data_IF_622749761092
#
_entry.id   IF_622749761092
#
_cell.length_a   1.000
_cell.length_b   1.000
_cell.length_c   1.000
_cell.angle_alpha   90.00
_cell.angle_beta   90.00
_cell.angle_gamma   90.00
#
_symmetry.space_group_name_H-M   'P 1'
#
loop_
_entity.id
_entity.type
_entity.pdbx_description
1 polymer ?
#
# COMPACT_ATOMS: atom_id res chain seq x y z
N UNK A 1 -30.46 -29.63 -11.40
CA UNK A 1 -31.47 -28.81 -11.34
C UNK A 1 -29.90 -28.19 -10.47
N UNK A 2 -28.86 -27.36 -10.69
CA UNK A 2 -27.88 -26.68 -10.13
C UNK A 2 -28.54 -25.81 -9.29
N UNK A 3 -28.10 -26.51 -7.91
CA UNK A 3 -28.16 -25.53 -6.48
C UNK A 3 -27.93 -24.22 -6.62
N UNK A 4 -28.92 -22.91 -6.26
CA UNK A 4 -28.32 -21.50 -6.06
C UNK A 4 -27.40 -21.93 -5.05
N UNK A 5 -26.09 -21.49 -5.60
CA UNK A 5 -25.31 -21.15 -4.32
C UNK A 5 -25.94 -20.53 -2.70
N UNK A 6 -25.81 -20.72 -1.88
CA UNK A 6 -26.43 -20.34 -0.47
C UNK A 6 -25.57 -18.76 -0.46
N UNK A 7 -26.35 -17.98 -0.29
CA UNK A 7 -25.54 -16.55 -0.27
C UNK A 7 -25.68 -16.10 1.20
N UNK A 8 -25.31 -16.11 2.25
CA UNK A 8 -24.97 -15.47 3.30
C UNK A 8 -24.64 -13.94 3.08
N UNK A 9 -25.92 -13.13 3.52
CA UNK A 9 -25.01 -11.52 3.43
C UNK A 9 -23.81 -11.71 4.45
N UNK A 10 -23.20 -11.02 3.53
CA UNK A 10 -21.87 -10.14 4.45
C UNK A 10 -22.22 -9.48 5.41
N UNK A 11 -22.21 -9.39 6.79
CA UNK A 11 -22.34 -8.54 7.90
C UNK A 11 -21.72 -7.29 7.74
N UNK A 12 -21.98 -6.37 7.54
CA UNK A 12 -21.09 -4.66 7.72
C UNK A 12 -21.39 -4.34 9.25
N UNK A 13 -20.12 -3.81 10.09
CA UNK A 13 -20.13 -3.38 11.48
C UNK A 13 -21.53 -2.73 11.24
N UNK A 14 -22.07 -2.30 12.41
CA UNK A 14 -22.77 -1.37 12.76
C UNK A 14 -22.76 -0.11 13.26
N UNK A 15 -22.74 1.10 12.43
CA UNK A 15 -21.84 2.59 13.18
C UNK A 15 -23.19 2.82 14.25
N UNK A 16 -22.13 3.72 15.03
CA UNK A 16 -23.33 4.28 15.93
C UNK A 16 -24.36 5.18 15.72
N UNK A 17 -24.80 5.51 16.29
CA UNK A 17 -25.75 6.63 15.70
C UNK A 17 -25.13 8.08 15.69
N UNK A 18 -25.19 8.85 14.95
CA UNK A 18 -24.98 9.94 14.68
C UNK A 18 -23.36 10.30 14.63
N UNK A 19 -22.53 8.97 14.26
CA UNK A 19 -20.85 8.85 14.05
C UNK A 19 -20.79 9.68 12.81
N UNK A 20 -19.74 10.77 13.10
CA UNK A 20 -19.31 12.04 11.55
C UNK A 20 -18.17 10.95 11.42
N UNK A 21 -17.65 11.41 10.12
CA UNK A 21 -16.40 11.28 9.64
C UNK A 21 -15.09 12.36 11.04
N UNK A 22 -14.38 11.67 11.16
CA UNK A 22 -13.46 12.28 12.09
C UNK A 22 -12.59 13.31 11.19
N UNK A 23 -11.74 14.40 10.97
CA UNK A 23 -10.95 14.86 10.69
C UNK A 23 -9.48 13.60 10.53
N UNK A 24 -8.87 13.33 9.03
CA UNK A 24 -8.20 12.96 8.93
C UNK A 24 -6.51 13.28 8.31
N UNK A 25 -5.97 12.13 7.56
CA UNK A 25 -4.86 12.50 7.05
C UNK A 25 -5.17 13.51 5.85
N UNK A 26 -6.05 13.41 5.34
CA UNK A 26 -7.08 13.84 3.86
C UNK A 26 -7.07 15.29 3.99
N UNK A 27 -7.75 15.64 5.30
CA UNK A 27 -7.72 17.37 5.39
C UNK A 27 -6.33 17.72 5.95
N UNK A 28 -5.53 16.92 6.53
CA UNK A 28 -4.03 17.71 6.74
C UNK A 28 -2.91 17.72 5.59
N UNK A 29 -3.35 16.88 4.46
CA UNK A 29 -2.84 17.27 3.08
C UNK A 29 -3.26 18.04 2.54
N UNK A 30 -4.58 18.35 2.74
CA UNK A 30 -4.91 20.01 2.28
C UNK A 30 -4.66 21.31 3.02
N UNK A 31 -4.61 20.77 3.94
CA UNK A 31 -4.13 21.88 4.58
C UNK A 31 -2.61 22.47 4.87
N UNK A 32 -1.92 21.12 4.59
CA UNK A 32 -0.71 21.54 4.46
C UNK A 32 0.37 21.43 3.95
N UNK A 33 -0.04 21.12 2.22
CA UNK A 33 0.42 20.32 1.24
C UNK A 33 1.10 18.77 1.32
N UNK A 34 1.87 18.46 0.09
CA UNK A 34 2.42 17.58 0.09
C UNK A 34 3.95 17.49 1.39
N UNK A 35 4.45 18.79 1.29
CA UNK A 35 5.72 18.83 2.36
C UNK A 35 5.45 18.74 3.47
N UNK A 36 4.27 19.60 3.56
CA UNK A 36 3.45 19.54 5.10
C UNK A 36 3.42 18.25 5.38
N UNK A 37 2.70 16.98 4.84
CA UNK A 37 2.46 16.01 5.02
C UNK A 37 3.74 15.42 5.62
N UNK A 38 4.65 15.09 4.39
CA UNK A 38 6.28 14.29 5.04
C UNK A 38 6.71 14.79 6.36
N UNK A 39 6.72 16.32 6.23
CA UNK A 39 6.98 16.30 7.94
C UNK A 39 6.46 15.76 8.84
N UNK A 40 4.92 16.40 8.71
CA UNK A 40 4.39 16.03 9.77
C UNK A 40 4.41 14.26 9.64
N UNK A 41 4.45 13.65 8.94
CA UNK A 41 5.15 11.63 8.83
C UNK A 41 6.22 11.82 9.98
N UNK A 42 7.25 12.47 9.70
CA UNK A 42 8.80 12.48 10.29
C UNK A 42 8.50 12.49 11.82
N UNK A 43 7.45 13.36 12.49
CA UNK A 43 7.36 14.08 13.30
C UNK A 43 6.38 12.80 14.76
N UNK A 44 5.69 11.65 13.47
CA UNK A 44 4.68 10.58 14.48
C UNK A 44 6.08 9.73 15.17
N UNK A 45 5.83 9.25 16.45
CA UNK A 45 5.96 8.75 17.43
C UNK A 45 5.45 7.01 17.05
N UNK A 46 4.52 7.18 16.19
CA UNK A 46 3.95 5.39 16.65
C UNK A 46 4.03 5.24 14.71
N UNK A 47 4.42 4.43 14.54
CA UNK A 47 4.20 3.56 13.04
C UNK A 47 2.70 3.80 12.45
N UNK A 48 2.99 4.50 11.32
CA UNK A 48 1.64 4.87 10.62
C UNK A 48 1.69 3.53 9.47
N UNK A 49 0.24 3.41 9.33
CA UNK A 49 -0.59 2.47 8.63
C UNK A 49 -1.21 3.15 7.45
N UNK A 50 -0.37 2.11 6.18
CA UNK A 50 -1.57 1.97 5.46
C UNK A 50 -2.03 0.59 5.28
N UNK A 51 -3.20 0.30 4.90
CA UNK A 51 -3.99 -0.35 4.59
C UNK A 51 -4.26 -0.81 2.77
N UNK A 52 -3.88 -2.01 2.54
CA UNK A 52 -3.93 -2.24 0.96
C UNK A 52 -4.85 -3.18 1.07
N UNK A 53 -6.49 -3.86 1.71
CA UNK A 53 -7.36 -4.25 1.42
C UNK A 53 -8.34 -4.14 0.28
N UNK A 54 -8.42 -2.86 -0.01
CA UNK A 54 -9.18 -2.57 -0.91
C UNK A 54 -8.36 -2.68 -2.09
N UNK A 55 -7.07 -2.61 -2.91
CA UNK A 55 -6.31 -2.76 -3.77
C UNK A 55 -5.59 -4.15 -3.32
N UNK A 56 -4.20 -4.20 -2.98
CA UNK A 56 -2.91 -4.83 -3.51
C UNK A 56 -3.38 -6.46 -2.51
N UNK A 57 -3.83 -6.48 -1.47
CA UNK A 57 -4.86 -7.69 -0.82
C UNK A 57 -5.39 -8.62 -1.38
N UNK A 58 -6.17 -8.23 -2.31
CA UNK A 58 -7.17 -8.20 -3.78
C UNK A 58 -6.65 -8.98 -4.42
N UNK A 59 -5.85 -8.01 -5.24
CA UNK A 59 -5.07 -8.36 -6.21
C UNK A 59 -4.26 -9.36 -6.03
N UNK A 60 -3.67 -9.95 -5.29
CA UNK A 60 -3.01 -10.62 -4.74
C UNK A 60 -3.32 -11.89 -4.40
N UNK A 61 -4.62 -11.90 -3.53
CA UNK A 61 -5.20 -13.52 -3.48
C UNK A 61 -6.35 -13.71 -3.93
N UNK A 62 -6.99 -12.66 -4.87
CA UNK A 62 -8.07 -12.81 -5.36
C UNK A 62 -8.37 -12.27 -6.89
N UNK A 63 -7.27 -12.65 -7.52
CA UNK A 63 -7.10 -11.74 -8.98
C UNK A 63 -7.70 -10.78 -9.22
N UNK A 64 -7.22 -9.84 -8.47
CA UNK A 64 -8.01 -8.39 -8.44
C UNK A 64 -9.85 -8.71 -8.85
N UNK A 65 -10.47 -9.42 -8.25
CA UNK A 65 -11.86 -9.87 -8.81
C UNK A 65 -12.70 -9.48 -8.10
N UNK A 66 -12.51 -8.65 -6.53
CA UNK A 66 -13.67 -7.72 -5.75
C UNK A 66 -14.38 -7.03 -6.56
N UNK A 67 -15.24 -6.96 -6.31
CA UNK A 67 -16.28 -5.54 -7.02
C UNK A 67 -16.58 -4.23 -6.12
N UNK A 68 -17.14 -3.70 -7.13
CA UNK A 68 -16.75 -2.04 -6.76
C UNK A 68 -18.11 -2.04 -5.52
N UNK A 69 -18.97 -2.82 -5.90
CA UNK A 69 -20.08 -2.91 -5.04
C UNK A 69 -19.36 -3.34 -3.44
N UNK A 70 -18.74 -4.29 -3.41
CA UNK A 70 -18.50 -4.92 -2.10
C UNK A 70 -17.28 -3.74 -1.49
N UNK A 71 -16.92 -3.03 -2.05
CA UNK A 71 -15.76 -1.92 -1.36
C UNK A 71 -16.90 -1.14 -0.60
N UNK A 72 -17.88 -0.50 -1.24
CA UNK A 72 -18.89 0.50 -1.34
C UNK A 72 -19.63 -0.04 0.12
N UNK A 73 -19.85 -0.95 0.54
CA UNK A 73 -20.47 -1.22 1.57
C UNK A 73 -19.89 -1.04 2.64
N UNK A 74 -18.57 -0.98 2.72
CA UNK A 74 -17.91 -1.33 3.67
C UNK A 74 -16.87 -0.06 3.92
N UNK A 75 -16.76 1.08 2.95
CA UNK A 75 -16.38 2.42 2.84
C UNK A 75 -16.44 3.05 3.53
N UNK A 76 -17.37 3.74 3.95
CA UNK A 76 -18.09 4.67 5.13
C UNK A 76 -17.31 3.72 6.64
N UNK A 77 -18.12 2.65 6.84
CA UNK A 77 -17.74 2.16 7.86
C UNK A 77 -16.18 1.93 8.37
N UNK A 78 -15.32 1.82 7.55
CA UNK A 78 -13.96 1.73 7.25
C UNK A 78 -13.23 3.04 7.74
N UNK A 79 -13.90 4.50 7.10
CA UNK A 79 -13.17 5.52 7.00
C UNK A 79 -13.80 6.28 8.27
N UNK A 80 -14.74 5.71 8.92
CA UNK A 80 -15.58 6.22 10.43
C UNK A 80 -14.43 5.48 11.68
N UNK A 81 -14.50 3.95 11.37
CA UNK A 81 -13.77 3.26 12.55
C UNK A 81 -12.51 3.33 12.42
N UNK A 82 -11.58 3.60 11.48
CA UNK A 82 -10.23 3.85 11.09
C UNK A 82 -10.11 5.18 10.64
N UNK A 83 -10.11 5.99 11.21
CA UNK A 83 -9.92 7.42 11.22
C UNK A 83 -8.17 7.84 11.29
N UNK A 84 -7.47 7.21 11.63
CA UNK A 84 -5.96 7.31 12.20
C UNK A 84 -5.07 6.55 11.11
N UNK A 85 -5.51 6.16 9.71
CA UNK A 85 -5.02 5.26 8.99
C UNK A 85 -4.15 6.40 8.07
N UNK A 86 -2.75 6.24 7.99
CA UNK A 86 -2.19 6.87 6.96
C UNK A 86 -2.95 7.11 5.40
N UNK A 87 -3.26 6.06 4.99
CA UNK A 87 -3.72 5.94 3.59
C UNK A 87 -4.25 4.74 3.50
N UNK A 88 -4.98 5.10 2.27
CA UNK A 88 -6.19 3.62 2.05
C UNK A 88 -5.45 3.59 0.46
N UNK A 89 -4.86 2.23 0.37
CA UNK A 89 -4.66 1.77 -1.08
C UNK A 89 -5.60 0.91 -1.66
N UNK A 90 -6.17 1.75 -2.95
CA UNK A 90 -7.66 1.56 -3.59
C UNK A 90 -7.18 1.51 -4.75
N UNK A 91 -6.04 2.02 -5.67
CA UNK A 91 -6.43 2.18 -6.98
C UNK A 91 -5.08 1.72 -7.65
N UNK A 92 -5.08 2.06 -9.07
CA UNK A 92 -3.50 1.65 -9.56
C UNK A 92 -3.68 0.10 -10.26
N UNK A 93 -2.22 -0.20 -10.24
CA UNK A 93 -1.58 -1.84 -10.33
C UNK A 93 -2.93 -2.62 -11.29
N UNK A 94 -3.54 -3.62 -11.07
CA UNK A 94 -3.90 -4.36 -11.92
C UNK A 94 -5.84 -4.05 -12.24
N UNK A 95 -6.26 -2.67 -10.91
CA UNK A 95 -7.04 -2.53 -11.03
C UNK A 95 -8.11 -1.99 -12.00
N UNK A 96 -7.03 -1.06 -12.69
CA UNK A 96 -7.73 -0.68 -14.30
C UNK A 96 -8.06 -1.62 -15.07
N UNK A 97 -6.85 -2.37 -15.69
CA UNK A 97 -7.27 -3.97 -16.55
C UNK A 97 -8.32 -4.49 -15.74
N UNK A 98 -8.55 -4.77 -15.06
CA UNK A 98 -9.22 -6.06 -14.73
C UNK A 98 -11.11 -5.63 -14.37
N UNK A 99 -10.75 -4.71 -14.15
CA UNK A 99 -11.87 -4.10 -13.96
C UNK A 99 -13.02 -3.23 -15.48
N UNK A 100 -12.17 -3.04 -16.03
CA UNK A 100 -12.49 -3.47 -17.66
C UNK A 100 -12.98 -4.60 -18.54
N UNK A 101 -11.78 -5.22 -18.52
CA UNK A 101 -11.96 -6.53 -19.04
C UNK A 101 -12.65 -7.37 -18.58
N UNK A 102 -12.66 -7.79 -16.79
CA UNK A 102 -13.15 -8.80 -16.44
C UNK A 102 -14.50 -8.39 -15.33
N UNK A 103 -14.24 -7.75 -14.66
CA UNK A 103 -15.83 -7.10 -14.30
C UNK A 103 -16.78 -6.06 -14.46
N UNK A 104 -16.43 -5.47 -15.94
CA UNK A 104 -16.76 -4.66 -16.90
C UNK A 104 -17.66 -3.18 -16.07
N UNK A 105 -16.60 -2.77 -15.27
CA UNK A 105 -17.07 -1.97 -14.41
C UNK A 105 -15.92 -0.86 -15.06
N UNK A 106 -16.45 0.74 -14.79
CA UNK A 106 -15.41 1.70 -14.64
C UNK A 106 -14.59 2.17 -13.44
N UNK A 107 -13.09 1.85 -13.86
CA UNK A 107 -12.56 2.19 -12.47
C UNK A 107 -12.47 3.33 -11.83
N UNK A 108 -12.62 4.63 -12.63
CA UNK A 108 -12.90 5.99 -12.52
C UNK A 108 -14.20 6.50 -11.72
N UNK A 109 -15.14 5.54 -12.20
CA UNK A 109 -16.36 5.99 -11.39
C UNK A 109 -16.15 4.85 -9.82
N UNK A 110 -15.71 4.08 -9.86
CA UNK A 110 -15.12 3.45 -8.44
C UNK A 110 -14.11 4.08 -7.48
N UNK A 111 -13.25 4.69 -8.47
CA UNK A 111 -12.51 5.97 -7.44
C UNK A 111 -13.27 7.03 -6.57
N UNK A 112 -14.15 7.53 -7.94
CA UNK A 112 -15.39 8.89 -7.24
C UNK A 112 -16.23 8.87 -6.06
N UNK A 113 -16.86 7.05 -6.77
CA UNK A 113 -18.09 6.43 -5.44
C UNK A 113 -17.09 6.19 -4.39
N UNK A 114 -16.16 5.76 -4.06
CA UNK A 114 -14.84 5.23 -2.71
C UNK A 114 -14.65 6.99 -1.90
N UNK A 115 -14.38 7.78 -2.80
CA UNK A 115 -13.91 8.83 -2.61
C UNK A 115 -14.65 10.11 -1.41
N UNK A 116 -16.65 9.50 -1.95
CA UNK A 116 -17.66 9.94 -1.69
C UNK A 116 -17.64 9.24 0.28
N UNK A 117 -17.62 7.99 -0.53
CA UNK A 117 -17.73 7.19 1.38
C UNK A 117 -16.42 7.54 2.31
N UNK A 118 -15.24 8.12 1.63
CA UNK A 118 -14.18 7.88 2.53
C UNK A 118 -13.51 9.39 2.34
N UNK A 119 -14.01 10.89 3.18
CA UNK A 119 -13.79 12.16 2.30
C UNK A 119 -12.35 12.01 3.33
N UNK A 120 -11.92 11.82 4.86
CA UNK A 120 -11.11 12.17 5.54
C UNK A 120 -9.97 11.56 5.25
N UNK A 121 -9.77 10.31 4.84
CA UNK A 121 -8.46 8.91 4.06
C UNK A 121 -7.83 9.65 2.93
N UNK A 122 -6.35 9.30 3.26
CA UNK A 122 -5.82 9.53 2.08
C UNK A 122 -5.88 8.64 0.90
N UNK A 123 -6.04 8.66 -0.14
CA UNK A 123 -6.15 7.57 -1.38
C UNK A 123 -4.92 7.64 -1.97
N UNK A 124 -4.72 6.21 -2.11
CA UNK A 124 -3.05 6.10 -2.55
C UNK A 124 -3.27 4.71 -3.70
N UNK A 125 -2.51 5.11 -4.81
CA UNK A 125 -2.24 4.39 -5.95
C UNK A 125 -1.38 3.77 -6.40
N UNK A 126 -1.14 2.54 -7.00
CA UNK A 126 0.05 1.92 -7.73
C UNK A 126 0.50 3.22 -8.79
N UNK A 127 1.62 3.30 -9.03
CA UNK A 127 1.90 3.82 -10.81
C UNK A 127 3.08 3.06 -10.95
N UNK A 128 2.80 2.36 -12.30
CA UNK A 128 3.96 2.29 -13.19
C UNK A 128 5.16 3.28 -13.76
N UNK A 129 5.30 4.23 -13.13
CA UNK A 129 6.30 5.27 -13.55
C UNK A 129 5.84 5.83 -14.96
N UNK A 130 6.49 5.71 -16.19
CA UNK A 130 5.92 5.82 -17.47
C UNK A 130 4.93 4.63 -18.65
N UNK A 131 4.71 3.62 -17.80
CA UNK A 131 3.90 2.73 -17.82
C UNK A 131 2.26 3.30 -17.41
N UNK A 132 2.55 4.04 -16.50
CA UNK A 132 1.14 4.31 -15.93
C UNK A 132 0.41 2.89 -15.37
N UNK A 133 -0.86 2.67 -15.58
CA UNK A 133 -0.96 0.98 -15.62
C UNK A 133 -1.39 0.46 -16.70
N UNK A 134 -0.45 0.44 -17.72
CA UNK A 134 -0.44 -0.11 -18.88
C UNK A 134 0.97 -1.08 -18.75
N UNK A 135 1.58 -1.67 -19.79
CA UNK A 135 2.44 -2.41 -19.88
C UNK A 135 3.78 -2.27 -20.72
N UNK A 136 3.53 -0.88 -21.42
CA UNK A 136 4.48 -0.41 -22.54
C UNK A 136 4.26 1.53 -21.78
N UNK A 137 5.49 1.93 -22.11
CA UNK A 137 5.86 3.24 -22.11
C UNK A 137 4.49 4.07 -23.27
N UNK A 138 4.15 5.29 -22.07
CA UNK A 138 3.32 6.22 -22.93
C UNK A 138 4.24 7.50 -22.79
N UNK A 139 3.46 8.66 -23.99
CA UNK A 139 4.15 9.73 -24.11
C UNK A 139 4.02 10.64 -22.82
N UNK A 140 5.31 11.44 -22.38
CA UNK A 140 4.68 12.30 -21.27
C UNK A 140 3.48 12.96 -21.44
N UNK A 141 3.03 13.99 -22.15
CA UNK A 141 1.77 14.45 -21.90
C UNK A 141 0.82 13.22 -21.38
N UNK A 142 0.67 11.74 -21.72
CA UNK A 142 -0.05 10.85 -21.40
C UNK A 142 -0.29 10.55 -20.11
N UNK A 143 1.52 10.70 -19.50
CA UNK A 143 1.39 10.40 -18.39
C UNK A 143 0.97 11.50 -17.34
N UNK A 144 1.11 12.76 -17.66
CA UNK A 144 0.88 14.13 -17.24
C UNK A 144 -0.67 14.10 -17.21
N UNK A 145 -1.88 14.61 -18.21
CA UNK A 145 -2.90 14.37 -17.91
C UNK A 145 -3.47 13.10 -17.25
N UNK A 146 -2.97 11.55 -16.93
CA UNK A 146 -3.12 10.11 -16.35
C UNK A 146 -3.11 10.73 -14.96
N UNK A 147 -2.28 11.37 -14.39
CA UNK A 147 -2.10 12.01 -13.45
C UNK A 147 -3.12 13.19 -12.79
N UNK A 148 -2.89 13.86 -13.69
CA UNK A 148 -3.93 15.35 -13.31
C UNK A 148 -5.32 14.54 -13.16
N UNK A 149 -5.62 13.46 -13.81
CA UNK A 149 -7.53 12.84 -13.65
C UNK A 149 -7.22 12.12 -12.77
N UNK A 150 -6.47 11.29 -12.37
CA UNK A 150 -6.33 10.79 -11.13
C UNK A 150 -6.41 11.48 -10.01
N UNK A 151 -5.49 12.29 -9.70
CA UNK A 151 -5.37 13.16 -8.55
C UNK A 151 -6.95 14.21 -8.51
N UNK A 152 -7.87 14.25 -9.61
CA UNK A 152 -9.12 14.87 -9.56
C UNK A 152 -10.08 13.97 -9.65
N UNK A 153 -9.98 13.10 -9.19
CA UNK A 153 -10.90 11.68 -8.98
C UNK A 153 -10.69 11.24 -7.53
N UNK A 154 -9.89 12.09 -7.40
CA UNK A 154 -9.17 11.17 -5.62
C UNK A 154 -7.64 11.06 -4.96
N UNK A 155 -7.26 10.82 -6.22
CA UNK A 155 -5.40 10.17 -5.55
C UNK A 155 -5.27 11.25 -4.72
N UNK A 156 -4.63 10.75 -3.60
CA UNK A 156 -3.78 11.71 -3.13
C UNK A 156 -2.32 11.48 -2.91
N UNK A 157 -2.01 10.24 -2.86
CA UNK A 157 -0.63 9.41 -2.57
C UNK A 157 -0.45 8.69 -4.01
N UNK A 158 0.49 9.09 -4.51
CA UNK A 158 1.02 8.39 -5.95
C UNK A 158 2.51 7.36 -5.62
N UNK A 159 2.39 6.19 -5.56
CA UNK A 159 3.11 5.22 -4.98
C UNK A 159 4.24 4.87 -6.83
N UNK A 160 4.68 5.64 -7.16
CA UNK A 160 6.06 5.64 -8.57
C UNK A 160 6.92 4.47 -8.48
N UNK A 161 6.61 3.28 -8.99
CA UNK A 161 7.92 2.99 -9.54
C UNK A 161 8.11 2.16 -10.73
N UNK A 162 9.73 1.72 -10.65
CA UNK A 162 9.99 1.08 -11.66
C UNK A 162 10.79 -0.20 -11.59
N UNK A 163 9.90 -1.15 -12.41
CA UNK A 163 10.47 -2.52 -11.56
C UNK A 163 12.41 -2.68 -11.57
N UNK A 164 12.95 -2.26 -12.61
CA UNK A 164 14.55 -2.30 -12.86
C UNK A 164 14.82 -0.75 -12.13
N UNK A 165 14.22 -0.32 -11.36
CA UNK A 165 14.94 0.56 -10.60
C UNK A 165 15.23 1.98 -11.78
N UNK A 166 15.13 2.32 -12.75
CA UNK A 166 15.47 2.80 -13.41
C UNK A 166 14.47 4.29 -13.44
N UNK A 167 15.33 5.21 -12.35
CA UNK A 167 15.05 6.87 -11.77
C UNK A 167 14.71 7.67 -13.34
N UNK A 168 15.42 7.74 -13.76
CA UNK A 168 15.21 8.44 -15.08
C UNK A 168 13.77 8.16 -15.55
N UNK A 169 13.43 7.24 -15.69
CA UNK A 169 11.93 6.70 -16.50
C UNK A 169 10.56 6.97 -15.46
N UNK A 170 11.29 7.67 -13.78
CA UNK A 170 10.05 7.85 -12.75
C UNK A 170 10.52 9.82 -13.10
N UNK A 171 11.16 10.48 -13.34
CA UNK A 171 11.38 11.47 -13.36
C UNK A 171 10.50 12.66 -13.73
N UNK A 172 10.07 11.88 -14.79
CA UNK A 172 8.61 12.72 -15.55
C UNK A 172 6.99 12.45 -14.66
N UNK A 173 7.40 11.33 -13.69
CA UNK A 173 5.71 10.96 -13.23
C UNK A 173 5.87 12.19 -11.93
N UNK A 174 7.46 12.12 -11.39
CA UNK A 174 7.29 12.13 -10.10
C UNK A 174 7.07 13.74 -10.21
N UNK A 175 7.44 14.42 -11.10
CA UNK A 175 7.76 16.10 -11.49
C UNK A 175 5.84 16.19 -12.01
N UNK A 176 4.99 15.36 -12.39
CA UNK A 176 3.59 15.27 -12.56
C UNK A 176 2.67 15.68 -11.25
N UNK A 177 3.15 14.32 -10.55
CA UNK A 177 2.50 14.40 -9.40
C UNK A 177 2.56 15.57 -8.50
N UNK A 178 3.96 16.26 -8.70
CA UNK A 178 4.31 17.30 -7.99
C UNK A 178 3.50 19.25 -8.20
N UNK A 179 3.75 18.46 -9.95
CA UNK A 179 2.54 20.04 -10.61
C UNK A 179 0.77 19.50 -10.09
N UNK A 180 0.64 18.66 -9.77
CA UNK A 180 -0.77 18.64 -9.27
C UNK A 180 -1.01 18.92 -7.44
N UNK A 181 -0.10 19.39 -7.38
CA UNK A 181 0.08 19.26 -5.45
C UNK A 181 -0.58 17.63 -5.10
N UNK A 182 -0.16 17.17 -5.49
CA UNK A 182 -0.30 15.68 -4.38
C UNK A 182 1.17 15.16 -4.07
N UNK A 183 0.90 13.84 -3.12
CA UNK A 183 2.10 13.19 -2.30
C UNK A 183 3.04 12.28 -3.84
N UNK A 184 4.02 12.54 -4.08
CA UNK A 184 5.11 11.66 -4.82
C UNK A 184 5.82 10.60 -3.92
N UNK A 185 5.35 9.42 -3.83
CA UNK A 185 5.77 8.47 -2.81
C UNK A 185 6.67 7.68 -3.97
N UNK A 186 8.10 7.67 -4.10
CA UNK A 186 8.73 7.28 -4.76
C UNK A 186 9.71 5.72 -4.87
N UNK A 187 9.61 4.29 -5.04
CA UNK A 187 9.77 3.39 -4.78
C UNK A 187 10.69 2.93 -5.21
N UNK A 188 11.88 2.10 -4.39
CA UNK A 188 12.78 1.19 -4.83
C UNK A 188 12.39 0.38 -4.36
N UNK A 189 12.37 -0.95 -5.73
CA UNK A 189 12.33 -2.02 -5.59
C UNK A 189 13.24 -2.66 -5.08
N UNK A 190 13.13 -3.55 -4.20
CA UNK A 190 14.17 -4.32 -3.26
C UNK A 190 14.28 -5.76 -4.15
N UNK A 191 15.74 -6.23 -4.63
CA UNK A 191 16.03 -7.65 -4.93
C UNK A 191 17.39 -7.97 -4.15
N UNK A 192 17.85 -9.33 -4.50
CA UNK A 192 19.05 -9.88 -3.75
C UNK A 192 18.90 -10.32 -2.43
N UNK A 193 20.15 -9.64 -2.11
CA UNK A 193 20.19 -9.94 -0.25
C UNK A 193 21.48 -9.03 -0.16
N UNK A 194 21.37 -8.15 0.72
CA UNK A 194 22.35 -7.20 1.50
C UNK A 194 22.63 -7.85 2.14
N UNK A 195 22.60 -9.23 2.98
CA UNK A 195 23.33 -9.53 3.80
C UNK A 195 24.51 -10.61 3.76
N UNK A 196 23.89 -10.95 2.28
CA UNK A 196 25.18 -11.88 1.42
C UNK A 196 26.06 -11.17 1.27
N UNK A 197 27.49 -11.01 1.41
CA UNK A 197 28.98 -10.38 0.95
C UNK A 197 29.22 -10.60 -0.47
N UNK A 198 28.85 -11.36 -0.67
CA UNK A 198 29.36 -11.81 -2.14
C UNK A 198 28.42 -11.32 -3.28
N UNK A 199 26.87 -10.88 -3.09
CA UNK A 199 26.37 -10.28 -3.73
C UNK A 199 26.29 -8.58 -3.89
N UNK A 200 27.08 -8.25 -4.79
CA UNK A 200 27.45 -6.72 -4.91
C UNK A 200 26.83 -6.04 -5.52
N UNK A 201 26.13 -6.46 -6.53
CA UNK A 201 24.97 -5.52 -7.65
C UNK A 201 24.27 -4.93 -6.93
N UNK A 202 23.33 -5.19 -6.14
CA UNK A 202 22.46 -4.63 -5.29
C UNK A 202 22.79 -4.98 -3.87
N UNK A 203 23.72 -4.07 -3.25
CA UNK A 203 24.11 -4.10 -1.98
C UNK A 203 23.97 -2.98 -1.28
N UNK A 204 23.71 -2.42 -0.12
CA UNK A 204 23.23 -1.54 0.85
C UNK A 204 23.76 -0.40 0.16
N UNK A 205 24.89 -0.14 -0.81
CA UNK A 205 25.61 1.20 -1.33
C UNK A 205 24.76 1.78 -2.54
N UNK A 206 24.23 0.72 -3.18
CA UNK A 206 23.56 0.66 -4.22
C UNK A 206 22.27 1.26 -3.90
N UNK A 207 21.49 0.93 -2.67
CA UNK A 207 19.85 1.82 -2.07
C UNK A 207 19.80 2.89 -1.78
N UNK A 208 21.45 3.39 -0.72
CA UNK A 208 21.47 4.80 -0.65
C UNK A 208 21.48 5.37 -1.65
N UNK A 209 22.59 5.31 -2.55
CA UNK A 209 22.27 6.24 -3.97
C UNK A 209 21.38 5.91 -4.88
N UNK A 210 20.76 5.18 -5.15
CA UNK A 210 19.28 5.30 -5.34
C UNK A 210 18.09 6.08 -4.67
N UNK A 211 18.11 5.90 -3.45
CA UNK A 211 17.15 6.60 -2.56
C UNK A 211 17.38 8.32 -2.81
N UNK A 212 18.93 8.29 -2.47
CA UNK A 212 20.23 9.98 -2.82
C UNK A 212 19.08 10.62 -3.85
N UNK A 213 18.84 9.83 -5.24
CA UNK A 213 18.90 10.00 -6.46
C UNK A 213 17.28 10.39 -6.30
N UNK A 214 16.68 9.44 -5.70
CA UNK A 214 14.77 9.81 -5.63
C UNK A 214 14.80 11.07 -5.15
N UNK A 215 15.50 11.28 -3.93
CA UNK A 215 15.14 12.50 -2.93
C UNK A 215 15.37 13.91 -4.27
N UNK A 216 16.36 13.72 -4.84
CA UNK A 216 17.11 14.62 -5.89
C UNK A 216 15.88 15.27 -7.11
N UNK A 217 14.83 13.71 -7.26
CA UNK A 217 14.19 14.23 -8.01
C UNK A 217 12.89 14.54 -7.98
N UNK A 218 12.90 14.84 -6.05
CA UNK A 218 11.75 15.88 -5.17
C UNK A 218 10.81 14.85 -5.17
N UNK A 219 10.59 13.67 -4.72
CA UNK A 219 9.95 12.56 -3.96
C UNK A 219 9.59 13.36 -2.65
N UNK A 220 8.59 13.06 -2.21
CA UNK A 220 8.37 13.16 -0.62
C UNK A 220 8.35 12.39 0.53
N UNK A 221 8.04 11.26 -0.21
CA UNK A 221 8.30 9.49 0.91
C UNK A 221 8.88 8.86 -0.48
N UNK A 222 9.98 7.84 0.07
CA UNK A 222 10.87 6.95 -0.19
C UNK A 222 10.04 5.83 0.41
N UNK A 223 9.43 4.64 -0.75
CA UNK A 223 9.40 3.54 -0.15
C UNK A 223 9.93 2.69 -0.69
N UNK A 224 10.36 1.38 -0.07
CA UNK A 224 10.74 0.18 0.10
C UNK A 224 9.77 -0.26 -0.36
N UNK A 225 9.98 -1.43 -1.95
CA UNK A 225 9.17 -2.05 -2.52
C UNK A 225 8.98 -3.52 -2.42
N UNK A 226 9.15 -4.47 -1.77
CA UNK A 226 10.00 -5.60 -1.73
C UNK A 226 8.54 -6.68 -1.60
N UNK A 227 8.30 -6.99 -3.45
CA UNK A 227 7.46 -7.02 -4.04
C UNK A 227 7.23 -9.03 -3.87
N UNK A 228 7.79 -9.57 -3.17
CA UNK A 228 8.45 -11.20 -3.10
C UNK A 228 8.76 -11.40 -1.46
N UNK A 229 8.93 -10.62 -0.55
CA UNK A 229 9.19 -10.76 1.00
C UNK A 229 10.79 -11.29 1.05
N UNK A 230 11.47 -10.72 0.16
CA UNK A 230 12.90 -11.15 -0.02
C UNK A 230 13.65 -10.68 1.11
N UNK A 231 13.38 -9.67 1.21
CA UNK A 231 13.81 -8.46 2.62
C UNK A 231 13.70 -9.53 3.90
N UNK A 232 14.75 -10.05 3.89
CA UNK A 232 14.68 -10.84 5.65
C UNK A 232 14.91 -9.81 6.53
N UNK A 233 14.42 -10.35 7.76
CA UNK A 233 14.50 -9.11 9.09
C UNK A 233 15.26 -8.03 9.76
N UNK A 234 16.39 -8.95 9.67
CA UNK A 234 17.72 -7.93 10.03
C UNK A 234 18.15 -7.42 8.70
N UNK A 235 17.68 -7.62 7.69
CA UNK A 235 18.43 -6.73 5.84
C UNK A 235 17.37 -5.38 6.13
N UNK A 236 16.40 -5.68 6.45
CA UNK A 236 15.01 -4.89 6.69
C UNK A 236 15.61 -3.58 7.67
N UNK A 237 16.03 -4.09 9.01
CA UNK A 237 16.26 -3.15 9.95
C UNK A 237 17.79 -2.44 9.10
N UNK A 238 18.51 -3.26 9.07
CA UNK A 238 19.91 -2.55 8.18
C UNK A 238 19.53 -1.70 6.91
N UNK A 239 18.64 -2.12 6.29
CA UNK A 239 17.98 -1.10 4.96
C UNK A 239 17.49 0.13 5.81
N UNK A 240 16.52 0.14 6.62
CA UNK A 240 16.05 1.01 7.00
C UNK A 240 17.25 2.32 7.75
N UNK A 241 17.53 1.38 8.47
CA UNK A 241 18.88 1.98 9.29
C UNK A 241 19.70 3.10 8.58
N UNK A 242 20.33 2.75 8.05
CA UNK A 242 21.00 3.15 6.44
C UNK A 242 20.27 4.37 5.87
N UNK A 243 18.88 3.85 4.90
CA UNK A 243 18.32 5.13 4.21
C UNK A 243 17.56 6.11 5.33
N UNK A 244 17.64 5.66 6.21
CA UNK A 244 16.89 7.22 7.93
C UNK A 244 18.18 7.97 7.94
N UNK A 245 19.39 7.48 7.52
CA UNK A 245 20.34 8.02 7.56
C UNK A 245 21.71 8.87 6.41
N UNK A 246 20.70 8.21 5.19
CA UNK A 246 21.32 8.74 4.22
C UNK A 246 20.52 9.53 3.24
N UNK A 247 18.73 9.99 3.63
CA UNK A 247 17.78 10.32 3.18
C UNK A 247 17.22 11.69 4.26
N UNK A 248 16.83 12.78 4.11
CA UNK A 248 15.82 13.59 4.69
C UNK A 248 13.79 12.77 4.54
N UNK A 249 14.01 11.70 3.95
CA UNK A 249 11.99 11.48 2.72
C UNK A 249 12.01 10.41 4.25
N UNK A 250 10.78 10.74 5.32
CA UNK A 250 10.37 9.76 5.56
C UNK A 250 10.43 8.21 4.85
N UNK A 251 10.51 7.24 5.44
CA UNK A 251 10.43 6.29 4.82
C UNK A 251 8.84 5.11 4.68
N UNK A 252 8.61 4.16 3.49
CA UNK A 252 7.48 3.60 3.74
C UNK A 252 7.95 2.27 3.35
N UNK A 253 7.96 1.31 4.06
CA UNK A 253 8.09 -0.15 3.74
C UNK A 253 6.87 -1.05 3.15
N UNK A 254 6.52 -1.77 2.26
CA UNK A 254 5.68 -2.49 1.43
C UNK A 254 6.18 -3.48 1.29
N UNK A 255 5.78 -4.88 1.45
CA UNK A 255 6.28 -6.43 1.51
C UNK A 255 4.85 -7.26 1.51
N UNK A 256 5.41 -8.23 0.44
CA UNK A 256 4.45 -9.30 0.48
C UNK A 256 4.66 -10.41 1.40
N UNK A 257 3.79 -11.02 2.14
CA UNK A 257 4.30 -12.07 3.12
C UNK A 257 4.13 -13.86 2.58
N UNK A 258 4.29 -13.46 1.35
CA UNK A 258 5.26 -14.74 0.66
C UNK A 258 5.87 -15.68 1.66
N UNK A 259 7.53 -15.33 2.06
CA UNK A 259 7.80 -16.10 2.88
C UNK A 259 7.48 -16.43 4.42
N UNK A 260 6.43 -15.90 5.07
CA UNK A 260 5.78 -15.94 5.90
C UNK A 260 6.35 -15.12 7.38
N UNK A 261 7.59 -14.30 6.80
CA UNK A 261 8.66 -13.64 7.51
C UNK A 261 8.11 -11.80 7.53
N UNK A 262 6.91 -11.54 7.15
CA UNK A 262 6.45 -9.85 6.70
C UNK A 262 6.15 -9.48 8.34
N UNK A 263 5.80 -10.18 9.11
CA UNK A 263 5.54 -9.35 10.38
C UNK A 263 7.19 -9.08 11.24
N UNK A 264 8.30 -10.54 11.22
CA UNK A 264 9.26 -10.08 11.71
C UNK A 264 10.05 -9.24 11.04
N UNK A 265 9.96 -8.89 9.92
CA UNK A 265 10.56 -8.26 9.27
C UNK A 265 10.21 -6.70 9.21
N UNK A 266 8.98 -6.39 9.54
CA UNK A 266 7.76 -4.63 10.09
C UNK A 266 8.82 -4.70 11.15
N UNK A 267 8.30 -5.53 12.29
CA UNK A 267 9.11 -5.37 13.82
C UNK A 267 9.76 -4.87 13.43
N UNK A 268 11.57 -5.33 12.87
CA UNK A 268 12.50 -5.37 12.92
C UNK A 268 13.26 -3.74 11.54
N UNK A 269 11.98 -3.62 11.19
CA UNK A 269 12.29 -1.98 10.26
C UNK A 269 11.39 -1.36 11.07
N UNK A 270 10.30 -1.16 12.17
CA UNK A 270 10.19 -0.53 13.07
C UNK A 270 11.02 -0.18 14.10
N UNK A 271 11.91 -1.05 13.97
CA UNK A 271 12.72 -0.47 15.68
C UNK A 271 13.88 -0.20 14.55
N UNK A 272 13.95 -0.15 13.40
CA UNK A 272 14.99 0.73 12.86
C UNK A 272 14.84 2.00 12.20
N UNK A 273 13.32 2.46 12.98
CA UNK A 273 12.74 3.56 12.65
C UNK A 273 12.06 4.08 11.46
N UNK A 274 11.62 2.83 11.42
CA UNK A 274 10.55 3.20 9.51
C UNK A 274 9.07 4.16 10.15
N UNK A 275 8.78 4.65 9.04
CA UNK A 275 7.87 5.96 9.64
C UNK A 275 6.57 4.94 9.18
N UNK A 276 5.92 4.53 8.08
CA UNK A 276 4.80 3.56 7.68
C UNK A 276 4.94 2.35 6.98
N UNK A 277 3.98 1.49 7.26
CA UNK A 277 3.81 0.14 6.61
C UNK A 277 2.72 -0.26 5.29
N UNK A 278 2.88 -0.89 5.14
CA UNK A 278 1.81 -1.34 4.50
C UNK A 278 1.42 -2.75 5.24
N UNK A 279 -0.34 -2.34 5.61
CA UNK A 279 -0.68 -4.16 5.63
C UNK A 279 -2.66 -3.95 5.12
N UNK A 280 -3.10 -5.40 5.17
CA UNK A 280 -3.97 -6.18 5.11
C UNK A 280 -4.81 -5.48 6.07
N UNK A 281 -6.26 -6.21 5.88
CA UNK A 281 -7.38 -6.57 7.41
C UNK A 281 -6.97 -8.60 7.45
N UNK A 282 -7.01 -8.74 8.76
CA UNK A 282 -6.19 -10.11 8.43
C UNK A 282 -6.55 -11.13 7.88
N UNK A 283 -7.83 -11.36 7.81
CA UNK A 283 -8.76 -11.59 6.60
C UNK A 283 -8.40 -11.84 5.17
N UNK A 284 -7.76 -10.82 5.01
CA UNK A 284 -7.08 -10.33 3.48
C UNK A 284 -5.67 -10.21 3.51
N UNK A 285 -5.22 -11.02 4.61
CA UNK A 285 -3.57 -10.61 4.76
C UNK A 285 -2.91 -12.08 5.11
N UNK A 286 -1.55 -11.95 4.47
CA UNK A 286 -0.63 -13.14 4.32
C UNK A 286 -0.59 -14.18 3.17
N UNK A 287 0.27 -14.85 2.81
CA UNK A 287 0.30 -15.39 1.71
C UNK A 287 1.34 -14.52 0.37
N UNK A 288 0.44 -14.11 -0.34
CA UNK A 288 1.12 -13.40 -1.78
C UNK A 288 0.38 -12.14 -1.29
N UNK A 289 -0.54 -11.98 -0.09
CA UNK A 289 -0.83 -10.56 0.25
C UNK A 289 0.06 -9.83 1.08
N UNK A 290 -0.20 -8.93 1.73
CA UNK A 290 0.94 -8.12 2.92
C UNK A 290 0.80 -8.86 4.48
N UNK A 291 1.34 -8.55 5.31
CA UNK A 291 1.33 -8.89 6.63
C UNK A 291 0.19 -7.96 7.14
N UNK A 292 -0.64 -9.04 8.08
CA UNK A 292 -1.96 -8.32 8.88
C UNK A 292 -1.78 -7.65 10.18
N UNK A 293 -2.24 -6.49 9.18
CA UNK A 293 -2.57 -5.53 11.21
C UNK A 293 -3.16 -5.93 12.43
N UNK A 294 -3.98 -7.05 12.16
CA UNK A 294 -4.23 -7.54 13.47
C UNK A 294 -2.94 -8.20 13.65
N UNK A 295 -2.51 -8.69 13.73
CA UNK A 295 -1.19 -9.78 14.22
C UNK A 295 -0.08 -8.32 14.31
N UNK A 296 0.26 -7.58 13.42
CA UNK A 296 1.00 -6.32 13.56
C UNK A 296 0.61 -6.00 14.83
N UNK A 297 -0.23 -5.38 15.14
CA UNK A 297 -0.28 -4.65 16.46
C UNK A 297 -0.45 -5.03 17.71
N UNK A 298 -0.98 -6.40 17.62
CA UNK A 298 -0.66 -7.42 18.61
C UNK A 298 1.07 -8.05 18.96
N UNK A 299 1.89 -7.84 17.59
CA UNK A 299 3.25 -8.26 17.87
C UNK A 299 3.98 -6.97 18.45
N UNK A 300 3.68 -5.72 18.13
CA UNK A 300 4.12 -4.19 19.01
C UNK A 300 3.50 -3.95 20.22
N UNK A 301 2.12 -5.10 21.52
CA UNK A 301 2.17 -4.33 21.84
C UNK A 301 3.16 -4.47 23.26
N UNK A 302 3.18 -3.74 23.76
CA UNK A 302 4.31 -2.79 24.14
C UNK A 302 5.02 -1.76 24.08
N UNK A 303 5.04 -2.03 22.91
CA UNK A 303 6.47 -1.06 21.76
C UNK A 303 5.39 0.05 21.94
N UNK A 304 6.48 1.17 21.73
CA UNK A 304 6.44 2.65 21.88
C UNK A 304 5.78 3.27 20.51
N UNK A 305 6.43 2.54 19.61
CA UNK A 305 5.87 2.81 18.71
C UNK A 305 4.72 1.46 17.60
N UNK A 306 4.00 0.94 18.94
CA UNK A 306 2.42 0.29 18.56
C UNK A 306 1.58 1.20 17.78
N UNK A 307 1.47 0.62 16.45
CA UNK A 307 0.08 2.01 15.62
C UNK A 307 -1.33 2.26 16.41
N UNK A 308 -1.59 3.41 16.24
CA UNK A 308 -2.44 4.08 16.75
C UNK A 308 -3.96 3.78 16.32
N UNK A 309 -4.38 2.71 16.71
CA UNK A 309 -5.60 1.92 15.66
C UNK A 309 -7.21 1.19 16.83
N UNK A 310 -7.96 1.38 16.79
CA UNK A 310 -8.40 0.89 17.56
C UNK A 310 -9.00 -0.84 17.11
N UNK A 311 -8.23 -1.50 17.55
CA UNK A 311 -8.03 -3.23 16.97
C UNK A 311 -9.46 -4.18 17.40
N UNK A 312 -10.35 -3.50 17.78
CA UNK A 312 -12.07 -4.15 18.24
C UNK A 312 -12.80 -3.52 16.43
N UNK A 313 -12.30 -2.49 16.29
CA UNK A 313 -13.18 -2.11 14.67
C UNK A 313 -11.82 -3.01 13.78
N UNK A 314 -11.08 -3.20 13.83
CA UNK A 314 -9.67 -3.69 12.79
C UNK A 314 -10.70 -4.89 12.36
N UNK A 315 -10.84 -5.89 13.50
CA UNK A 315 -11.50 -6.98 13.96
C UNK A 315 -13.04 -7.47 13.03
N UNK A 316 -13.97 -6.13 13.54
CA UNK A 316 -14.80 -5.91 12.56
C UNK A 316 -15.15 -5.93 11.29
N UNK A 317 -13.77 -5.04 10.73
CA UNK A 317 -14.07 -4.58 9.52
C UNK A 317 -13.37 -5.80 9.14
N UNK A 318 -12.51 -7.09 9.37
CA UNK A 318 -11.95 -8.16 9.25
C UNK A 318 -13.07 -9.33 8.98
N UNK A 319 -13.87 -8.98 9.70
CA UNK A 319 -15.04 -10.15 9.79
C UNK A 319 -15.87 -10.36 7.98
N UNK A 320 -16.28 -8.39 7.57
CA UNK A 320 -16.70 -8.33 7.21
C UNK A 320 -16.01 -8.75 5.13
N UNK A 321 -14.38 -8.26 5.69
CA UNK A 321 -13.65 -8.89 4.55
C UNK A 321 -13.30 -10.69 4.32
N UNK A 322 -13.45 -11.53 5.74
CA UNK A 322 -13.90 -13.04 5.69
C UNK A 322 -14.85 -13.39 4.74
N UNK A 323 -15.92 -12.80 4.57
CA UNK A 323 -17.12 -12.93 3.90
C UNK A 323 -17.02 -12.96 2.59
N UNK A 324 -16.63 -11.37 2.15
CA UNK A 324 -16.41 -11.27 0.84
C UNK A 324 -14.61 -12.46 0.30
N UNK A 325 -13.83 -12.75 0.94
CA UNK A 325 -12.93 -13.41 0.44
C UNK A 325 -13.41 -14.98 0.03
N UNK A 326 -14.61 -15.55 1.11
CA UNK A 326 -15.20 -16.65 0.99
C UNK A 326 -16.32 -16.82 -0.48
N UNK A 327 -16.47 -15.80 -0.11
CA UNK A 327 -17.67 -15.27 -1.91
C UNK A 327 -16.69 -15.38 -3.04
N UNK A 328 -15.40 -14.99 -2.60
CA UNK A 328 -14.38 -14.78 -4.28
C UNK A 328 -13.25 -16.01 -4.04
N UNK A 329 -13.51 -17.05 -3.49
CA UNK A 329 -13.04 -18.66 -3.45
C UNK A 329 -12.63 -19.16 -4.33
N UNK A 330 -12.67 -18.84 -5.39
CA UNK A 330 -13.10 -19.54 -6.39
C UNK A 330 -11.43 -19.23 -7.91
N UNK A 331 -11.08 -17.72 -7.39
CA UNK A 331 -10.40 -16.74 -7.78
C UNK A 331 -9.16 -16.55 -6.91
N UNK A 332 -9.59 -17.57 -5.65
CA UNK A 332 -8.40 -17.74 -4.46
C UNK A 332 -6.69 -17.90 -5.01
N UNK A 333 -5.73 -17.73 -4.71
CA UNK A 333 -4.42 -18.01 -5.53
C UNK A 333 -3.95 -19.35 -4.82
N UNK A 334 -3.26 -20.27 -6.06
CA UNK A 334 -2.95 -21.50 -4.98
C UNK A 334 -1.98 -21.72 -3.83
N UNK A 335 -1.89 -21.00 -3.28
CA UNK A 335 -0.74 -20.76 -2.42
C UNK A 335 -1.24 -21.15 -0.85
N UNK A 336 -1.20 -22.33 -0.12
CA UNK A 336 -2.02 -22.69 0.79
C UNK A 336 -0.49 -22.73 2.22
N UNK A 337 0.54 -22.21 2.21
CA UNK A 337 1.59 -22.16 3.12
C UNK A 337 2.84 -20.93 2.68
N UNK A 338 3.16 -20.75 3.54
CA UNK A 338 4.63 -19.66 3.23
C UNK A 338 5.52 -20.59 2.31
N UNK A 339 6.55 -19.46 1.36
CA UNK A 339 7.41 -20.35 0.74
C UNK A 339 8.88 -19.44 1.04
N UNK A 340 9.52 -20.29 1.89
CA UNK A 340 10.46 -19.76 1.68
C UNK A 340 11.61 -19.69 0.59
N UNK A 341 11.27 -20.65 -0.42
CA UNK A 341 12.42 -20.27 -1.44
C UNK A 341 12.54 -19.44 -2.30
N UNK A 342 11.85 -18.32 -1.99
CA UNK A 342 11.98 -16.73 -2.60
C UNK A 342 13.01 -16.27 -2.12
N UNK A 343 13.73 -17.04 -1.02
CA UNK A 343 15.40 -16.34 -0.76
C UNK A 343 16.38 -16.94 -1.55
N UNK A 344 16.23 -18.02 -1.99
CA UNK A 344 17.14 -18.53 -3.14
C UNK A 344 17.08 -17.60 -4.73
N UNK A 345 16.40 -17.13 -4.30
CA UNK A 345 15.97 -16.39 -5.50
C UNK A 345 15.92 -15.17 -5.83
N UNK A 346 16.40 -14.28 -6.72
CA UNK A 346 16.32 -12.69 -7.32
C UNK A 346 15.65 -12.50 -8.54
N UNK A 347 14.62 -11.33 -7.50
CA UNK A 347 13.17 -10.89 -8.71
C UNK A 347 14.19 -9.89 -9.65
#
# INVERSE_FOLDING_TARGET
KKEKPHFDPVKIPALPKGFSHESGTKQLLDSRGPEGLAAWVKEQKKVLITDTTFRDAHQSLLATRVRTQDMLRIAEPTAKLLPNLFSMELWGGATFDVAYRFLKEDPWERLLKLRQEMPNLLFQMLLRSSNAVGYSNYPDNCIKEFVTKSAYAGVDVFRIFDSLNWVKGMEKTIESVRDVNRVAEAAICYTGDILDPTRTKYDLNYYKELAKELEAQGAHILAIKDMAGLLKPEAAYRLVSELKEAVELPIHLHTHDTSGNGIFQYTRAIDAGVDIVDTALGSMAGLTSQPGLNTLYYALEGNPRQPQTDIAAVEQLSQYWEGVRSYYQDFESGMKSPHTEVYQHEM
#
